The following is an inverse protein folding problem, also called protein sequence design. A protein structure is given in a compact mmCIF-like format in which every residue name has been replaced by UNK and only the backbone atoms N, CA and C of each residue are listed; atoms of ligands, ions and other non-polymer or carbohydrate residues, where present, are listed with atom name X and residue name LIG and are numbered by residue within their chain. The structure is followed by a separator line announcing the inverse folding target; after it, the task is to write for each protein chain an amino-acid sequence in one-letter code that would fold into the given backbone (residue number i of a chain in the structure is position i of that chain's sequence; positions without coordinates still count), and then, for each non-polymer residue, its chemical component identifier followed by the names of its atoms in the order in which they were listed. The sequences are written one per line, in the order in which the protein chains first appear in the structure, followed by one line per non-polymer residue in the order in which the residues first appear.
data_IF_024757465193
#
_entry.id   IF_024757465193
#
_cell.length_a   1.000
_cell.length_b   1.000
_cell.length_c   1.000
_cell.angle_alpha   90.00
_cell.angle_beta   90.00
_cell.angle_gamma   90.00
#
_symmetry.space_group_name_H-M   'P 1'
#
loop_
_entity.id
_entity.type
_entity.pdbx_description
1 polymer ?
#
# COMPACT_ATOMS: atom_id res chain seq x y z
N UNK A 1 -4.82 -25.52 1.37
CA UNK A 1 -3.57 -25.05 2.25
C UNK A 1 -3.71 -23.11 2.06
N UNK A 2 -3.37 -22.95 0.60
CA UNK A 2 -3.21 -21.63 0.79
C UNK A 2 -4.15 -21.04 0.52
N UNK A 3 -5.16 -20.70 1.76
CA UNK A 3 -5.98 -19.81 2.00
C UNK A 3 -5.56 -18.88 2.48
N UNK A 4 -5.03 -17.87 2.32
CA UNK A 4 -4.61 -16.79 3.02
C UNK A 4 -4.26 -15.77 2.49
N UNK A 5 -4.36 -14.69 2.75
CA UNK A 5 -4.59 -13.43 2.18
C UNK A 5 -3.03 -12.49 2.25
N UNK A 6 -2.89 -12.43 3.70
CA UNK A 6 -1.68 -11.87 4.21
C UNK A 6 -0.72 -12.81 5.08
N UNK A 7 0.96 -12.79 5.24
CA UNK A 7 1.47 -13.37 6.03
C UNK A 7 2.35 -12.22 6.29
N UNK A 8 2.18 -12.66 7.98
CA UNK A 8 3.11 -11.38 8.87
C UNK A 8 4.17 -12.80 9.86
N UNK A 9 5.74 -12.22 10.12
CA UNK A 9 6.79 -13.22 10.26
C UNK A 9 7.19 -12.33 11.24
N UNK A 10 8.21 -13.28 11.91
CA UNK A 10 9.05 -12.41 13.16
C UNK A 10 9.93 -12.91 12.70
N UNK A 11 11.25 -11.78 13.26
CA UNK A 11 12.65 -11.63 12.22
C UNK A 11 13.55 -12.68 12.95
N UNK A 12 12.96 -13.56 13.72
CA UNK A 12 13.78 -15.07 13.99
C UNK A 12 13.32 -16.14 13.38
N UNK A 13 11.88 -16.28 12.59
CA UNK A 13 11.48 -17.16 11.85
C UNK A 13 11.71 -16.82 10.22
N UNK A 14 12.41 -15.80 9.92
CA UNK A 14 12.43 -15.24 8.22
C UNK A 14 13.55 -16.47 7.67
N UNK A 15 14.61 -16.93 8.31
CA UNK A 15 15.66 -17.91 7.49
C UNK A 15 14.62 -19.18 7.14
N UNK A 16 13.54 -19.36 8.39
CA UNK A 16 12.55 -20.65 7.76
C UNK A 16 11.71 -20.01 6.59
N UNK A 17 11.37 -18.86 6.71
CA UNK A 17 10.37 -18.53 5.75
C UNK A 17 11.10 -18.05 4.42
N UNK A 18 12.36 -18.01 4.52
CA UNK A 18 13.27 -17.74 3.10
C UNK A 18 13.14 -18.97 2.81
N UNK A 19 12.97 -19.86 3.03
CA UNK A 19 13.31 -21.44 2.38
C UNK A 19 12.10 -21.43 1.35
N UNK A 20 11.11 -21.49 1.80
CA UNK A 20 9.46 -21.12 1.26
C UNK A 20 9.41 -20.22 0.41
N UNK A 21 10.31 -19.28 0.14
CA UNK A 21 9.86 -18.20 -0.59
C UNK A 21 10.23 -18.20 -2.22
N UNK A 22 10.21 -19.75 -2.43
CA UNK A 22 9.54 -20.08 -3.76
C UNK A 22 8.47 -19.92 -4.63
N UNK A 23 7.96 -20.65 -3.60
CA UNK A 23 6.21 -20.50 -3.23
C UNK A 23 5.61 -19.43 -3.07
N UNK A 24 5.91 -18.54 -1.89
CA UNK A 24 5.46 -16.99 -1.43
C UNK A 24 5.88 -15.75 -2.50
N UNK A 25 7.35 -16.00 -2.74
CA UNK A 25 7.64 -14.87 -3.65
C UNK A 25 6.86 -14.44 -5.37
N UNK A 26 6.63 -15.36 -6.02
CA UNK A 26 5.71 -15.09 -7.14
C UNK A 26 4.48 -14.43 -6.85
N UNK A 27 3.86 -15.28 -5.22
CA UNK A 27 2.45 -14.85 -5.27
C UNK A 27 2.31 -13.23 -4.62
N UNK A 28 3.60 -12.04 -4.21
CA UNK A 28 3.87 -11.31 -3.53
C UNK A 28 3.03 -10.88 -2.10
N UNK A 29 3.26 -12.80 -1.64
CA UNK A 29 2.79 -12.83 -0.02
C UNK A 29 4.18 -13.25 0.88
N UNK A 30 5.44 -12.81 0.23
CA UNK A 30 6.87 -13.12 1.02
C UNK A 30 6.70 -11.54 2.04
N UNK A 31 6.83 -12.11 3.44
CA UNK A 31 6.84 -10.86 4.61
C UNK A 31 8.43 -9.69 4.24
N UNK A 32 7.79 -8.79 4.52
CA UNK A 32 9.01 -7.65 4.13
C UNK A 32 9.48 -6.72 4.93
N UNK A 33 10.81 -6.71 6.09
CA UNK A 33 10.65 -5.71 6.94
C UNK A 33 10.61 -3.95 6.91
N UNK A 34 10.20 -4.36 5.36
CA UNK A 34 10.24 -2.65 4.79
C UNK A 34 9.04 -2.55 4.76
N UNK A 35 7.86 -3.43 4.78
CA UNK A 35 6.21 -2.74 4.75
C UNK A 35 5.95 -3.33 6.00
N UNK A 36 6.90 -3.32 6.83
CA UNK A 36 6.08 -3.38 8.43
C UNK A 36 5.57 -4.99 8.86
N UNK A 37 5.65 -5.79 7.84
CA UNK A 37 5.24 -7.23 7.99
C UNK A 37 6.16 -8.14 8.70
N UNK A 38 7.95 -7.71 9.02
CA UNK A 38 8.59 -8.88 9.71
C UNK A 38 8.55 -7.58 10.95
N UNK A 39 7.92 -7.46 12.22
CA UNK A 39 7.86 -7.33 13.55
C UNK A 39 7.79 -8.66 14.65
N UNK A 40 8.30 -8.05 15.97
CA UNK A 40 7.96 -8.72 17.18
C UNK A 40 6.63 -8.00 17.36
N UNK A 41 6.08 -7.04 17.40
CA UNK A 41 4.62 -6.48 17.71
C UNK A 41 3.68 -7.54 16.72
N UNK A 42 3.88 -8.43 16.60
CA UNK A 42 2.63 -9.10 15.78
C UNK A 42 1.45 -8.56 16.02
N UNK A 43 0.63 -8.33 16.83
CA UNK A 43 -0.96 -8.01 17.50
C UNK A 43 -1.02 -6.83 16.86
N UNK A 44 -0.54 -5.73 17.50
CA UNK A 44 -0.89 -4.46 16.55
C UNK A 44 -0.61 -4.51 14.86
N UNK A 45 -0.13 -5.27 13.95
CA UNK A 45 0.24 -5.68 12.72
C UNK A 45 -1.02 -6.15 12.25
N UNK A 46 -1.50 -7.32 13.17
CA UNK A 46 -3.01 -7.99 12.56
C UNK A 46 -3.87 -7.30 13.10
N UNK A 47 -4.20 -6.15 13.56
CA UNK A 47 -5.35 -5.46 13.84
C UNK A 47 -5.13 -4.65 12.89
N UNK A 48 -4.15 -3.91 12.49
CA UNK A 48 -3.39 -2.93 11.10
C UNK A 48 -4.15 -3.57 9.53
N UNK A 49 -3.70 -4.94 9.93
CA UNK A 49 -3.42 -5.52 8.56
C UNK A 49 -5.57 -5.64 8.17
N UNK A 50 -6.21 -6.14 9.68
CA UNK A 50 -7.99 -6.09 9.95
C UNK A 50 -8.38 -5.21 9.57
N UNK A 51 -7.74 -3.86 10.04
CA UNK A 51 -8.29 -2.38 9.67
C UNK A 51 -8.33 -2.21 8.01
N UNK A 52 -7.54 -2.71 7.37
CA UNK A 52 -7.94 -2.25 5.93
C UNK A 52 -6.49 -1.57 5.02
N UNK A 53 -5.28 -1.93 5.82
CA UNK A 53 -3.72 -1.14 5.60
C UNK A 53 -3.70 -1.21 4.18
N UNK A 54 -3.65 -0.29 3.17
CA UNK A 54 -3.25 -0.46 2.10
C UNK A 54 -1.84 -0.01 2.05
N UNK A 55 -1.30 -0.68 1.29
CA UNK A 55 -0.08 -0.67 0.86
C UNK A 55 0.97 -0.25 -0.21
N UNK A 56 1.56 0.56 -0.63
CA UNK A 56 2.08 1.42 -1.44
C UNK A 56 3.15 0.96 -2.04
N UNK A 57 3.99 0.98 -2.85
CA UNK A 57 5.05 1.43 -3.72
C UNK A 57 5.58 2.69 -4.55
N UNK A 58 6.27 2.95 -4.76
CA UNK A 58 6.80 3.60 -6.32
C UNK A 58 7.70 2.29 -6.60
N UNK A 59 6.77 2.82 -8.15
CA UNK A 59 7.83 2.14 -9.39
C UNK A 59 9.04 2.71 -9.46
N UNK A 60 9.94 2.13 -10.32
CA UNK A 60 11.30 2.66 -10.95
C UNK A 60 11.04 3.42 -11.81
N UNK A 61 9.92 3.81 -12.03
CA UNK A 61 9.56 5.73 -12.94
C UNK A 61 9.52 6.55 -11.93
N UNK A 62 8.77 6.27 -10.96
CA UNK A 62 8.83 7.15 -9.77
C UNK A 62 6.81 7.35 -9.90
N UNK A 63 6.73 6.33 -10.19
CA UNK A 63 4.77 6.55 -10.12
C UNK A 63 4.13 5.41 -8.78
N UNK A 64 3.08 6.11 -8.80
CA UNK A 64 2.61 5.44 -6.80
C UNK A 64 1.05 4.48 -7.19
N UNK A 65 0.97 3.44 -7.16
CA UNK A 65 -0.36 2.90 -7.15
C UNK A 65 -0.82 2.52 -6.76
N UNK A 66 -1.94 3.16 -5.89
CA UNK A 66 -2.66 2.58 -4.62
C UNK A 66 -3.84 2.42 -4.74
N UNK A 67 -5.17 1.62 -4.16
CA UNK A 67 -6.56 0.87 -4.55
C UNK A 67 -6.96 1.94 -3.19
N UNK A 68 -7.78 3.24 -3.29
CA UNK A 68 -8.46 3.43 -2.36
C UNK A 68 -9.83 3.22 -2.26
N UNK A 69 -10.41 1.64 -2.83
CA UNK A 69 -11.37 1.26 -2.50
C UNK A 69 -11.93 0.72 -3.51
N UNK A 70 -13.50 0.42 -3.55
CA UNK A 70 -14.36 -0.53 -4.47
C UNK A 70 -15.61 0.25 -4.73
N UNK A 71 -16.16 0.32 -5.72
CA UNK A 71 -17.49 0.90 -6.34
C UNK A 71 -18.85 0.72 -5.15
N UNK A 72 -18.86 -0.43 -4.43
CA UNK A 72 -19.61 -0.69 -3.40
C UNK A 72 -19.39 0.50 -2.00
N UNK A 73 -18.48 1.38 -1.82
CA UNK A 73 -18.09 2.08 -0.91
C UNK A 73 -19.14 3.28 -0.98
N UNK A 74 -19.58 4.08 -0.19
CA UNK A 74 -20.52 5.60 0.07
C UNK A 74 -19.16 6.32 -0.74
N UNK A 75 -19.73 7.39 -1.71
CA UNK A 75 -19.20 7.99 -1.91
C UNK A 75 -17.89 9.09 -1.18
N UNK A 76 -18.69 9.56 0.42
CA UNK A 76 -17.64 10.46 1.48
C UNK A 76 -16.70 9.36 1.61
N UNK A 77 -16.65 8.19 1.97
CA UNK A 77 -15.61 7.65 2.49
C UNK A 77 -14.65 7.29 1.65
N UNK A 78 -14.57 7.47 -0.27
CA UNK A 78 -14.10 6.98 -0.85
C UNK A 78 -13.24 8.88 -0.74
N UNK A 79 -13.91 9.74 -1.01
CA UNK A 79 -13.37 10.88 -0.57
C UNK A 79 -12.40 11.19 0.55
N UNK A 80 -12.71 11.01 1.88
CA UNK A 80 -11.71 10.34 2.95
C UNK A 80 -10.72 9.88 2.69
N UNK A 81 -10.80 8.27 2.49
CA UNK A 81 -9.62 7.24 1.67
C UNK A 81 -8.66 8.27 0.85
N UNK A 82 -9.12 9.07 -0.15
CA UNK A 82 -8.07 9.71 -1.23
C UNK A 82 -7.61 10.90 -0.22
N UNK A 83 -8.24 11.80 0.75
CA UNK A 83 -7.34 12.45 1.27
C UNK A 83 -6.37 12.43 2.39
N UNK A 84 -6.57 10.89 3.19
CA UNK A 84 -5.76 10.54 3.44
C UNK A 84 -4.59 10.48 2.87
N UNK A 85 -4.87 9.25 1.87
CA UNK A 85 -3.80 8.99 0.73
C UNK A 85 -2.92 10.26 0.37
N UNK A 86 -3.43 11.57 0.05
CA UNK A 86 -2.84 12.44 -0.54
C UNK A 86 -1.99 12.84 0.51
N UNK A 87 -2.42 12.86 2.03
CA UNK A 87 -1.74 13.38 2.99
C UNK A 87 -0.73 12.51 3.55
N UNK A 88 -0.62 11.45 3.42
CA UNK A 88 0.55 10.67 3.82
C UNK A 88 1.52 10.66 2.42
N UNK A 89 1.08 10.72 1.26
CA UNK A 89 2.18 11.22 0.72
C UNK A 89 2.79 12.19 0.55
N UNK A 90 2.14 13.10 0.75
CA UNK A 90 3.12 14.13 1.31
C UNK A 90 3.69 14.44 2.44
N UNK A 91 3.41 13.84 3.09
CA UNK A 91 3.95 13.64 4.55
C UNK A 91 5.27 12.80 4.08
N UNK A 92 5.65 11.82 2.92
CA UNK A 92 6.30 10.90 2.89
C UNK A 92 7.63 11.46 1.71
N UNK A 93 7.27 12.84 1.62
CA UNK A 93 8.13 13.55 0.82
C UNK A 93 9.67 13.54 0.98
N UNK A 94 10.57 12.86 0.92
CA UNK A 94 11.80 13.25 0.90
C UNK A 94 12.40 14.48 0.75
N UNK A 95 13.29 14.73 1.93
CA UNK A 95 14.15 15.98 2.07
C UNK A 95 14.80 16.32 0.72
N UNK A 96 15.37 15.59 0.08
CA UNK A 96 16.01 15.91 -1.24
C UNK A 96 15.04 15.91 -2.38
N UNK A 97 13.62 15.69 -2.41
CA UNK A 97 13.16 16.20 -3.04
C UNK A 97 13.11 18.00 -3.60
N UNK A 98 13.14 18.63 -4.46
CA UNK A 98 13.07 19.90 -5.05
C UNK A 98 11.75 20.22 -5.70
N UNK A 99 11.14 21.30 -5.75
CA UNK A 99 9.97 21.71 -6.32
C UNK A 99 8.39 20.78 -5.92
N UNK A 100 7.82 20.72 -7.06
CA UNK A 100 6.57 20.45 -6.98
C UNK A 100 6.20 18.75 -6.69
N UNK A 101 5.87 18.11 -5.65
CA UNK A 101 6.01 16.95 -5.51
C UNK A 101 5.05 15.78 -6.10
N UNK A 102 3.80 16.09 -6.31
CA UNK A 102 2.70 15.72 -7.22
C UNK A 102 2.47 16.34 -8.29
N UNK A 103 2.66 16.17 -9.37
CA UNK A 103 2.98 16.49 -10.71
C UNK A 103 1.39 16.16 -11.45
N UNK A 104 0.97 14.90 -11.17
CA UNK A 104 -0.19 14.48 -11.87
C UNK A 104 -0.97 13.46 -10.95
N UNK A 105 -2.43 13.43 -10.47
CA UNK A 105 -3.09 12.58 -9.64
C UNK A 105 -4.48 11.95 -10.86
N UNK A 106 -4.44 10.69 -11.21
CA UNK A 106 -5.55 10.16 -11.82
C UNK A 106 -6.12 9.43 -11.35
N UNK A 107 -7.60 8.95 -11.02
CA UNK A 107 -8.25 8.43 -10.48
C UNK A 107 -8.80 7.31 -11.97
N UNK A 108 -8.76 5.95 -11.61
CA UNK A 108 -9.37 4.98 -13.02
C UNK A 108 -9.82 4.05 -12.24
N UNK A 109 -10.88 3.58 -12.56
CA UNK A 109 -11.56 2.03 -12.38
C UNK A 109 -10.77 1.45 -12.73
N UNK A 110 -11.11 -0.05 -12.52
CA UNK A 110 -9.82 -1.43 -12.70
C UNK A 110 -10.17 -1.40 -14.47
N UNK A 111 -10.97 -1.18 -15.46
CA UNK A 111 -11.69 -1.06 -16.21
C UNK A 111 -12.20 0.13 -17.49
N UNK A 112 -11.67 1.12 -16.53
CA UNK A 112 -12.73 2.42 -17.26
C UNK A 112 -11.37 3.77 -17.43
N UNK A 113 -11.86 4.53 -18.48
CA UNK A 113 -10.66 5.66 -18.21
C UNK A 113 -10.44 5.70 -17.00
N UNK A 114 -9.09 6.66 -17.26
CA UNK A 114 -8.36 7.76 -16.22
C UNK A 114 -9.14 9.38 -15.88
N UNK A 115 -9.74 9.47 -14.69
CA UNK A 115 -9.94 10.93 -14.62
C UNK A 115 -8.83 11.79 -14.04
N UNK A 116 -8.37 12.73 -14.45
CA UNK A 116 -6.88 13.59 -13.99
C UNK A 116 -8.17 14.19 -12.54
N UNK A 117 -7.29 14.47 -11.32
CA UNK A 117 -7.89 15.52 -10.58
C UNK A 117 -7.27 16.14 -10.09
N UNK A 118 -7.23 17.35 -9.45
CA UNK A 118 -6.19 18.59 -8.81
C UNK A 118 -6.19 17.58 -7.37
N UNK A 119 -5.09 17.53 -7.38
CA UNK A 119 -4.72 17.02 -5.75
C UNK A 119 -4.48 17.90 -4.47
N UNK A 120 -4.73 19.36 -5.11
CA UNK A 120 -4.91 20.80 -4.21
C UNK A 120 -6.41 20.72 -3.70
N UNK A 121 -7.34 20.27 -4.46
CA UNK A 121 -8.55 19.89 -4.10
C UNK A 121 -9.79 19.75 -3.45
N UNK A 122 -8.59 18.07 -3.30
CA UNK A 122 -9.18 16.95 -2.36
C UNK A 122 -8.05 17.13 -1.25
#
# INVERSE_FOLDING_TARGET
WLEFDRVVATPDMMAVVGRIGKILGPRGLMPNPKTGTVTFEVESVIKNIKAGQVEFRADKLGNLHASVGKISFDADKLCENISVLVDTVKRMKPSSSKGIYLRNFSLSSTMGPGIKVDPQTV
#
